data_IF_197022024283
#
_entry.id   IF_197022024283
#
_cell.length_a   1.000
_cell.length_b   1.000
_cell.length_c   1.000
_cell.angle_alpha   90.00
_cell.angle_beta   90.00
_cell.angle_gamma   90.00
#
_symmetry.space_group_name_H-M   'P 1'
#
loop_
_entity.id
_entity.type
_entity.pdbx_description
1 polymer ?
#
# COMPACT_ATOMS: atom_id res chain seq x y z
N UNK A 1 -31.29 5.14 3.11
CA UNK A 1 -30.68 3.97 2.84
C UNK A 1 -30.03 3.58 1.39
N UNK A 2 -30.91 3.84 0.57
CA UNK A 2 -29.97 3.72 -0.97
C UNK A 2 -28.81 4.26 -1.66
N UNK A 3 -28.67 5.55 -0.30
CA UNK A 3 -27.45 6.26 -0.77
C UNK A 3 -26.28 5.46 -0.10
N UNK A 4 -26.34 5.03 1.32
CA UNK A 4 -25.56 3.88 1.78
C UNK A 4 -24.97 3.55 0.65
N UNK A 5 -26.09 2.13 0.10
CA UNK A 5 -25.81 1.39 -1.10
C UNK A 5 -24.90 1.56 -2.33
N UNK A 6 -25.34 3.12 -2.66
CA UNK A 6 -24.62 3.31 -4.37
C UNK A 6 -23.39 3.94 -3.48
N UNK A 7 -23.39 4.29 -2.45
CA UNK A 7 -21.71 4.86 -1.89
C UNK A 7 -20.80 3.54 -1.38
N UNK A 8 -21.86 2.42 -1.33
CA UNK A 8 -20.97 1.14 -1.27
C UNK A 8 -20.61 0.18 -2.58
N UNK A 9 -21.20 0.79 -3.61
CA UNK A 9 -20.91 -0.27 -4.73
C UNK A 9 -19.53 -0.16 -5.37
N UNK A 10 -18.95 1.27 -4.89
CA UNK A 10 -17.57 0.75 -6.02
C UNK A 10 -16.10 0.16 -4.94
N UNK A 11 -16.87 0.37 -3.52
CA UNK A 11 -15.82 -0.86 -2.74
C UNK A 11 -16.39 -2.27 -2.68
N UNK A 12 -17.39 -2.53 -3.27
CA UNK A 12 -18.03 -3.91 -3.50
C UNK A 12 -17.11 -4.32 -4.78
N UNK A 13 -17.31 -3.82 -5.61
CA UNK A 13 -16.91 -3.89 -7.32
C UNK A 13 -15.28 -3.83 -6.87
N UNK A 14 -14.28 -3.20 -5.74
CA UNK A 14 -12.93 -3.40 -6.27
C UNK A 14 -12.94 -4.85 -4.91
N UNK A 15 -13.44 -4.83 -3.94
CA UNK A 15 -13.06 -6.73 -3.51
C UNK A 15 -13.47 -7.67 -4.17
N UNK A 16 -14.83 -7.54 -4.79
CA UNK A 16 -15.14 -8.85 -6.10
C UNK A 16 -14.39 -8.96 -7.03
N UNK A 17 -13.43 -7.73 -7.93
CA UNK A 17 -12.38 -7.80 -9.41
C UNK A 17 -11.65 -8.31 -8.78
N UNK A 18 -10.78 -7.98 -7.39
CA UNK A 18 -9.44 -7.95 -6.49
C UNK A 18 -9.16 -9.62 -6.51
N UNK A 19 -10.32 -9.84 -5.46
CA UNK A 19 -10.37 -10.81 -4.54
C UNK A 19 -10.69 -12.03 -5.22
N UNK A 20 -11.75 -12.19 -5.46
CA UNK A 20 -12.16 -13.41 -6.33
C UNK A 20 -12.19 -13.28 -7.94
N UNK A 21 -12.01 -12.42 -8.59
CA UNK A 21 -11.72 -13.04 -10.02
C UNK A 21 -10.24 -12.60 -10.41
N UNK A 22 -9.76 -11.98 -9.70
CA UNK A 22 -7.64 -12.19 -9.30
C UNK A 22 -7.73 -10.96 -10.50
N UNK A 23 -8.84 -9.92 -10.71
CA UNK A 23 -8.08 -8.79 -12.07
C UNK A 23 -7.11 -8.12 -11.30
N UNK A 24 -6.70 -7.38 -13.11
CA UNK A 24 -5.43 -7.11 -12.79
C UNK A 24 -5.81 -5.70 -11.78
N UNK A 25 -5.52 -5.25 -10.59
CA UNK A 25 -5.48 -3.94 -9.66
C UNK A 25 -5.67 -2.64 -10.83
N UNK A 26 -4.54 -2.19 -11.55
CA UNK A 26 -4.73 -1.33 -12.77
C UNK A 26 -5.89 -1.33 -13.01
N UNK A 27 -6.91 -2.36 -13.81
CA UNK A 27 -8.14 -2.34 -14.54
C UNK A 27 -9.17 -2.04 -13.53
N UNK A 28 -9.31 -2.96 -12.36
CA UNK A 28 -10.45 -2.66 -11.46
C UNK A 28 -10.52 -1.13 -10.47
N UNK A 29 -9.36 -0.61 -10.44
CA UNK A 29 -8.96 1.07 -9.53
C UNK A 29 -9.96 1.79 -10.76
N UNK A 30 -9.43 1.41 -12.14
CA UNK A 30 -9.83 2.79 -12.89
C UNK A 30 -11.49 2.56 -13.16
N UNK A 31 -11.77 1.37 -13.38
CA UNK A 31 -13.32 0.74 -13.15
C UNK A 31 -14.38 1.56 -11.79
N UNK A 32 -13.76 1.26 -10.91
CA UNK A 32 -13.82 2.13 -9.57
C UNK A 32 -14.21 3.12 -9.73
N UNK A 33 -13.12 4.10 -10.42
CA UNK A 33 -13.12 5.31 -10.41
C UNK A 33 -14.21 5.90 -11.50
N UNK A 34 -14.23 5.01 -12.51
CA UNK A 34 -15.22 5.68 -13.57
C UNK A 34 -16.54 5.23 -12.89
N UNK A 35 -16.85 4.30 -12.36
CA UNK A 35 -18.39 4.06 -11.60
C UNK A 35 -18.26 5.27 -10.23
N UNK A 36 -17.70 5.40 -9.89
CA UNK A 36 -17.84 6.59 -9.08
C UNK A 36 -18.10 7.67 -9.26
N UNK A 37 -17.50 8.11 -10.22
CA UNK A 37 -17.36 9.42 -11.10
C UNK A 37 -18.52 9.64 -11.78
N UNK A 38 -19.60 8.35 -12.15
CA UNK A 38 -20.85 8.23 -12.93
C UNK A 38 -22.02 8.76 -12.00
N UNK A 39 -21.70 7.66 -10.64
CA UNK A 39 -22.52 7.54 -9.59
C UNK A 39 -22.51 8.99 -8.60
N UNK A 40 -21.56 9.60 -8.68
CA UNK A 40 -21.86 10.98 -8.00
C UNK A 40 -22.40 12.28 -9.32
N UNK A 41 -21.62 11.99 -10.60
CA UNK A 41 -22.67 12.97 -11.94
C UNK A 41 -24.04 12.95 -12.04
N UNK A 42 -24.49 11.64 -11.81
CA UNK A 42 -26.04 11.48 -11.95
C UNK A 42 -27.00 11.54 -10.24
N UNK A 43 -26.36 10.82 -9.37
CA UNK A 43 -26.72 10.25 -8.33
C UNK A 43 -26.95 11.93 -7.51
N UNK A 44 -26.10 12.30 -6.96
CA UNK A 44 -25.53 13.29 -5.83
C UNK A 44 -25.48 14.74 -7.32
N UNK A 45 -25.29 14.25 -8.26
CA UNK A 45 -25.80 15.98 -9.33
C UNK A 45 -24.76 16.98 -9.02
N UNK A 46 -23.35 16.32 -8.89
CA UNK A 46 -22.39 16.93 -8.11
C UNK A 46 -21.86 17.66 -9.48
N UNK A 47 -21.18 18.89 -9.54
CA UNK A 47 -20.90 19.82 -10.63
C UNK A 47 -19.12 19.20 -10.58
N UNK A 48 -19.44 19.57 -12.42
CA UNK A 48 -18.26 19.00 -12.98
C UNK A 48 -17.00 19.40 -12.37
N UNK A 49 -17.04 20.98 -12.17
CA UNK A 49 -15.73 21.33 -11.04
C UNK A 49 -15.30 20.44 -10.10
N UNK A 50 -16.33 20.23 -9.16
CA UNK A 50 -15.93 19.33 -8.04
C UNK A 50 -15.50 18.16 -8.22
N UNK A 51 -16.12 17.30 -9.65
CA UNK A 51 -15.52 16.27 -9.85
C UNK A 51 -14.16 15.94 -10.47
N UNK A 52 -14.05 17.20 -10.89
CA UNK A 52 -12.35 17.19 -11.84
C UNK A 52 -11.33 17.67 -10.70
N UNK A 53 -11.51 18.73 -9.85
CA UNK A 53 -10.70 18.78 -8.77
C UNK A 53 -10.47 17.97 -7.93
N UNK A 54 -11.54 17.03 -7.36
CA UNK A 54 -11.17 15.53 -6.64
C UNK A 54 -10.75 14.59 -7.49
N UNK A 55 -10.66 14.61 -8.48
CA UNK A 55 -9.85 13.32 -9.46
C UNK A 55 -8.82 14.14 -9.25
N UNK A 56 -8.28 15.31 -9.40
CA UNK A 56 -6.64 15.58 -9.39
C UNK A 56 -6.38 15.64 -8.15
N UNK A 57 -6.82 16.27 -7.18
CA UNK A 57 -6.64 15.76 -5.40
C UNK A 57 -5.87 14.17 -5.34
N UNK A 58 -7.02 13.87 -5.83
CA UNK A 58 -6.88 12.14 -5.57
C UNK A 58 -5.81 11.87 -6.63
N UNK A 59 -4.54 12.09 -7.63
CA UNK A 59 -4.22 12.56 -8.07
C UNK A 59 -2.61 12.36 -7.29
N UNK A 60 -2.78 13.70 -6.85
CA UNK A 60 -1.73 14.58 -5.88
C UNK A 60 -1.60 14.05 -5.02
N UNK A 61 -2.42 13.23 -4.11
CA UNK A 61 -2.39 12.48 -3.35
C UNK A 61 -1.41 10.80 -3.25
N UNK A 62 -2.02 10.49 -4.88
CA UNK A 62 -1.53 9.13 -5.76
C UNK A 62 0.45 9.59 -5.72
N UNK A 63 0.48 10.94 -6.08
CA UNK A 63 2.23 11.17 -6.28
C UNK A 63 2.68 10.90 -5.23
N UNK A 64 2.32 11.54 -3.97
CA UNK A 64 2.66 11.61 -2.75
C UNK A 64 3.28 10.25 -2.23
N UNK A 65 2.61 9.05 -2.69
CA UNK A 65 2.34 7.50 -2.53
C UNK A 65 3.68 7.21 -3.08
N UNK A 66 3.07 7.75 -4.83
CA UNK A 66 4.36 7.02 -5.30
C UNK A 66 6.17 7.49 -5.19
N UNK A 67 6.68 9.10 -4.40
CA UNK A 67 7.55 9.16 -4.30
C UNK A 67 8.00 8.49 -2.80
N UNK A 68 7.03 8.20 -2.13
CA UNK A 68 7.73 7.41 -1.38
C UNK A 68 7.71 6.01 -1.34
N UNK A 69 7.33 5.36 -2.29
CA UNK A 69 8.16 3.90 -3.10
C UNK A 69 9.04 4.30 -3.77
N UNK A 70 9.22 5.01 -4.44
CA UNK A 70 10.41 5.39 -5.34
C UNK A 70 11.76 5.39 -4.64
N UNK A 71 11.53 6.67 -3.68
CA UNK A 71 12.40 6.53 -2.24
C UNK A 71 12.83 5.70 -2.00
N UNK A 72 12.18 4.46 -1.22
CA UNK A 72 12.32 3.58 -0.43
C UNK A 72 13.07 2.65 -1.33
N UNK A 73 12.30 2.15 -2.42
CA UNK A 73 13.55 1.30 -3.82
C UNK A 73 14.49 2.17 -4.24
N UNK A 74 14.71 2.88 -4.52
CA UNK A 74 16.04 3.71 -4.61
C UNK A 74 17.20 3.38 -3.28
N UNK A 75 16.95 3.45 -2.10
CA UNK A 75 17.55 3.17 -1.05
C UNK A 75 17.63 1.38 -0.64
N UNK A 76 17.01 0.81 -0.60
CA UNK A 76 16.79 -0.35 -1.13
C UNK A 76 17.70 -0.84 -1.91
N UNK A 77 17.82 -0.58 -3.04
CA UNK A 77 18.66 -0.33 -4.34
C UNK A 77 20.29 0.08 -4.21
N UNK A 78 20.26 1.06 -3.47
CA UNK A 78 21.57 1.55 -2.98
C UNK A 78 22.07 0.75 -1.94
N UNK A 79 21.70 0.32 -1.22
CA UNK A 79 21.99 -0.92 0.14
C UNK A 79 22.11 -2.00 -0.10
N UNK A 80 21.28 -2.42 -1.33
CA UNK A 80 22.00 -3.72 -2.13
C UNK A 80 23.38 -3.59 -2.76
N UNK A 81 23.31 -2.97 -3.57
CA UNK A 81 24.79 -2.51 -4.41
C UNK A 81 26.01 -2.56 -3.24
N UNK A 82 25.72 -1.56 -2.49
CA UNK A 82 27.06 -1.08 -1.41
C UNK A 82 26.90 -2.31 -0.20
N UNK A 83 26.24 -3.34 -0.11
CA UNK A 83 26.74 -4.66 0.61
C UNK A 83 26.05 -4.52 2.07
N UNK A 84 25.54 -3.07 2.32
CA UNK A 84 25.16 -2.85 3.70
C UNK A 84 23.91 -3.47 3.88
N UNK A 85 23.40 -4.25 3.39
CA UNK A 85 22.08 -5.53 3.23
C UNK A 85 22.43 -6.24 4.90
N UNK A 86 23.86 -6.98 4.78
CA UNK A 86 24.47 -7.55 5.34
C UNK A 86 24.60 -6.86 6.69
N UNK A 87 25.04 -5.73 7.16
CA UNK A 87 25.31 -5.46 8.34
C UNK A 87 23.89 -5.40 8.96
N UNK A 88 22.67 -5.00 8.21
CA UNK A 88 21.12 -4.69 8.98
C UNK A 88 20.71 -5.95 9.01
N UNK A 89 21.33 -7.36 8.71
CA UNK A 89 20.47 -8.80 9.16
C UNK A 89 21.72 -8.69 10.05
N UNK A 90 22.74 -8.72 10.28
CA UNK A 90 23.52 -8.87 11.39
C UNK A 90 23.30 -8.02 12.85
N UNK A 91 22.85 -6.72 12.99
CA UNK A 91 22.16 -5.94 13.39
C UNK A 91 20.79 -6.67 14.08
N UNK A 92 19.81 -7.28 12.97
CA UNK A 92 18.74 -7.63 13.60
C UNK A 92 19.12 -9.42 14.59
N UNK A 93 20.05 -10.15 14.16
CA UNK A 93 20.31 -10.94 14.33
C UNK A 93 21.16 -11.42 16.08
N UNK A 94 21.81 -9.73 16.47
CA UNK A 94 22.32 -9.07 17.41
C UNK A 94 21.43 -8.80 18.71
N UNK A 95 19.87 -8.46 17.63
CA UNK A 95 18.92 -8.56 18.94
C UNK A 95 18.35 -9.96 19.65
N UNK A 96 18.13 -10.60 19.02
CA UNK A 96 17.82 -11.97 19.33
C UNK A 96 18.19 -13.00 18.22
N UNK A 97 18.81 -14.03 18.29
CA UNK A 97 18.96 -15.29 17.72
C UNK A 97 17.43 -16.09 17.28
N UNK A 98 16.44 -16.05 17.83
CA UNK A 98 15.04 -16.20 17.69
C UNK A 98 14.42 -15.94 16.30
N UNK A 99 14.09 -16.57 15.32
CA UNK A 99 13.59 -16.05 14.20
C UNK A 99 11.97 -15.53 14.55
N UNK A 100 11.81 -16.21 15.19
CA UNK A 100 10.37 -15.84 15.54
C UNK A 100 10.01 -14.46 16.24
N UNK A 101 11.13 -14.38 17.33
CA UNK A 101 11.16 -13.15 18.35
C UNK A 101 11.26 -11.58 16.99
N UNK A 102 12.43 -11.86 16.14
CA UNK A 102 12.95 -11.21 15.00
C UNK A 102 11.66 -10.88 14.01
N UNK A 103 10.68 -11.73 13.30
CA UNK A 103 9.54 -11.31 12.92
C UNK A 103 8.74 -10.63 13.21
N UNK A 104 8.39 -10.83 14.68
CA UNK A 104 7.39 -10.07 15.53
C UNK A 104 8.13 -8.60 15.92
N UNK A 105 9.39 -8.69 16.06
CA UNK A 105 9.99 -7.03 15.77
C UNK A 105 9.75 -6.23 15.05
N UNK A 106 9.68 -7.14 13.28
CA UNK A 106 9.75 -6.25 12.06
C UNK A 106 8.61 -5.73 12.03
N UNK A 107 7.05 -7.24 12.27
CA UNK A 107 5.90 -7.46 11.14
C UNK A 107 4.85 -6.40 12.43
N UNK A 108 5.51 -5.88 13.74
CA UNK A 108 4.21 -5.61 14.68
C UNK A 108 5.07 -4.49 15.56
N UNK A 109 6.49 -4.48 15.87
CA UNK A 109 6.86 -3.16 16.36
C UNK A 109 7.49 -2.24 15.27
N UNK A 110 8.62 -3.01 14.46
CA UNK A 110 9.19 -1.65 13.62
C UNK A 110 7.59 -1.37 12.66
N UNK A 111 6.69 -2.06 12.43
CA UNK A 111 5.66 -1.68 11.34
C UNK A 111 4.81 -0.48 11.87
N UNK A 112 4.63 -0.52 13.11
CA UNK A 112 3.68 -0.19 14.08
C UNK A 112 4.54 1.49 14.12
N UNK A 113 5.87 1.28 14.61
CA UNK A 113 6.72 2.34 14.74
C UNK A 113 6.95 3.53 13.25
N UNK A 114 7.04 3.07 12.19
CA UNK A 114 7.09 3.34 11.46
C UNK A 114 5.71 3.80 10.57
N UNK A 115 4.94 3.52 11.23
CA UNK A 115 3.48 3.55 10.71
C UNK A 115 3.24 5.29 11.68
N UNK A 116 3.02 4.92 12.77
CA UNK A 116 3.55 6.53 13.27
C UNK A 116 4.15 7.25 13.00
N UNK A 117 5.34 7.43 12.72
CA UNK A 117 6.79 8.59 12.01
C UNK A 117 5.42 8.90 10.55
N UNK A 118 5.63 7.86 9.44
CA UNK A 118 5.13 7.80 8.04
C UNK A 118 3.14 8.20 7.93
N UNK A 119 3.01 7.75 9.06
CA UNK A 119 1.21 8.19 8.63
C UNK A 119 0.47 6.65 7.86
N UNK A 120 0.93 6.44 6.89
CA UNK A 120 0.20 5.42 6.29
C UNK A 120 1.12 4.71 4.92
N UNK A 121 1.09 3.65 4.90
CA UNK A 121 1.28 2.76 3.88
C UNK A 121 2.90 2.25 3.46
N UNK A 122 3.99 3.08 3.87
CA UNK A 122 5.68 3.16 4.40
C UNK A 122 5.95 1.66 4.61
N UNK A 123 5.42 1.60 5.98
CA UNK A 123 5.59 0.42 6.53
C UNK A 123 5.84 -0.62 5.94
N UNK A 124 5.27 -1.55 5.09
CA UNK A 124 5.15 -2.34 4.76
C UNK A 124 5.80 -2.56 3.31
N UNK A 125 6.21 -1.77 3.09
CA UNK A 125 7.60 -1.74 1.90
C UNK A 125 8.55 -1.63 2.47
N UNK A 126 9.04 -1.61 3.64
CA UNK A 126 10.45 -1.61 4.60
C UNK A 126 10.28 -2.79 5.02
N UNK A 127 9.37 -3.31 5.83
CA UNK A 127 9.07 -4.68 6.18
C UNK A 127 9.16 -5.92 5.78
N UNK A 128 8.47 -6.04 4.13
CA UNK A 128 8.67 -6.88 3.47
C UNK A 128 9.73 -7.23 2.74
N UNK A 129 10.87 -6.26 2.54
CA UNK A 129 12.56 -6.98 2.17
C UNK A 129 13.28 -7.12 3.57
N UNK A 130 12.83 -6.82 4.56
CA UNK A 130 13.56 -6.95 5.91
C UNK A 130 13.21 -8.83 5.97
N UNK A 131 12.05 -8.85 6.30
CA UNK A 131 11.73 -10.11 6.40
C UNK A 131 11.61 -11.44 5.29
N UNK A 132 12.10 -10.75 4.11
CA UNK A 132 12.62 -11.83 3.33
C UNK A 132 13.86 -12.11 3.28
N UNK A 133 14.74 -10.91 3.91
CA UNK A 133 16.14 -10.86 4.56
C UNK A 133 16.80 -11.69 5.45
N UNK A 134 15.46 -12.39 5.83
CA UNK A 134 15.38 -13.45 7.48
C UNK A 134 15.14 -14.71 6.82
N UNK A 135 14.58 -14.28 5.95
CA UNK A 135 14.41 -15.84 4.86
C UNK A 135 13.08 -16.33 4.91
N UNK A 136 12.49 -15.43 5.63
CA UNK A 136 10.33 -15.72 5.75
C UNK A 136 10.15 -15.94 3.95
N UNK A 137 9.38 -16.65 3.69
CA UNK A 137 9.42 -17.04 2.65
C UNK A 137 7.80 -15.82 1.99
N UNK A 138 7.68 -15.01 1.25
CA UNK A 138 6.43 -14.47 0.51
C UNK A 138 5.55 -15.36 0.43
N UNK A 139 4.06 -15.64 1.08
CA UNK A 139 2.86 -16.55 0.70
C UNK A 139 3.20 -16.09 -0.48
N UNK A 140 3.24 -17.02 -1.40
CA UNK A 140 2.86 -17.38 -3.12
C UNK A 140 1.63 -17.85 -3.09
N UNK A 141 0.25 -17.65 -3.14
CA UNK A 141 -0.88 -17.93 -3.50
C UNK A 141 -1.04 -18.47 -4.70
#
# INVERSE_FOLDING_TARGET
>A
MIEILLAFIPFVLIIVFLIFLNMKAFKVMFLAYVLTFIILFFYWKSSLEILFASSLRGFIMSLEVFLIILSVLFLYYLMKNTGKLEILKNFLENISSDKQIQIILIAWFLVSFFEGIAGFGTPAAIAAPLLVLLGVRAFSA
#
